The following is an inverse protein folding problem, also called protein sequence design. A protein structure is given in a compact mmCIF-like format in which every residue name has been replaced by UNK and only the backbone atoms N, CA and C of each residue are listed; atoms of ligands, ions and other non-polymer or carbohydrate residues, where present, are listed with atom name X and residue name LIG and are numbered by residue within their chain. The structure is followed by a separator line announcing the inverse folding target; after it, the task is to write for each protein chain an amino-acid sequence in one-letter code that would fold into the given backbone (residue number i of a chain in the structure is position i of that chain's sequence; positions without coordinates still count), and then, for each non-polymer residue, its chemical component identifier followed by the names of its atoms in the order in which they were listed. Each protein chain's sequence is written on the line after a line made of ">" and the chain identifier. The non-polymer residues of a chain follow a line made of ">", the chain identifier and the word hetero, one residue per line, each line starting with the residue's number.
data_IF_204793416128
#
_entry.id   IF_204793416128
#
_cell.length_a   1.000
_cell.length_b   1.000
_cell.length_c   1.000
_cell.angle_alpha   90.00
_cell.angle_beta   90.00
_cell.angle_gamma   90.00
#
_symmetry.space_group_name_H-M   'P 1'
#
loop_
_entity.id
_entity.type
_entity.pdbx_description
1 polymer ?
#
# COMPACT_ATOMS: atom_id res chain seq x y z
N UNK A 1 -3.35 12.85 -1.17
CA UNK A 1 -2.53 11.63 -2.41
C UNK A 1 -1.38 10.87 -1.73
N UNK A 2 -1.20 9.77 -1.97
CA UNK A 2 -0.37 8.62 -1.64
C UNK A 2 0.12 8.06 -2.51
N UNK A 3 1.37 7.23 -2.38
CA UNK A 3 2.26 6.05 -3.50
C UNK A 3 1.08 5.34 -4.14
N UNK A 4 1.07 4.87 -4.73
CA UNK A 4 0.32 3.62 -5.37
C UNK A 4 1.28 3.12 -6.66
N UNK A 5 2.11 3.77 -7.43
CA UNK A 5 2.52 2.98 -8.27
C UNK A 5 3.57 2.55 -7.98
N UNK A 6 4.25 1.15 -8.56
CA UNK A 6 5.07 0.35 -8.43
C UNK A 6 5.91 0.18 -7.21
N UNK A 7 4.81 0.07 -5.94
CA UNK A 7 5.46 0.19 -4.95
C UNK A 7 5.48 -1.37 -5.09
N UNK A 8 6.40 -1.91 -3.43
CA UNK A 8 6.91 -3.21 -3.34
C UNK A 8 6.03 -3.73 -2.33
N UNK A 9 5.33 -4.89 -2.55
CA UNK A 9 4.51 -5.09 -1.28
C UNK A 9 4.50 -7.13 -1.08
N UNK A 10 4.12 -7.54 -0.18
CA UNK A 10 4.39 -8.81 -0.19
C UNK A 10 3.56 -9.39 -0.82
N UNK A 11 3.71 -10.64 -1.29
CA UNK A 11 2.81 -11.54 -2.27
C UNK A 11 2.84 -12.66 -1.36
N UNK A 12 2.13 -13.27 -2.21
CA UNK A 12 1.91 -15.10 -1.63
C UNK A 12 2.75 -15.91 -2.54
N UNK A 13 3.67 -16.79 -2.24
CA UNK A 13 4.75 -17.39 -2.64
C UNK A 13 4.71 -18.45 -3.68
N UNK A 14 3.02 -18.99 -3.19
CA UNK A 14 2.74 -20.12 -4.11
C UNK A 14 1.95 -20.03 -5.69
N UNK A 15 2.10 -17.76 -5.61
CA UNK A 15 1.24 -17.30 -7.00
C UNK A 15 2.54 -16.76 -7.61
N UNK A 16 2.27 -16.62 -8.76
CA UNK A 16 3.23 -16.19 -9.37
C UNK A 16 3.38 -14.78 -9.38
N UNK A 17 4.32 -14.38 -9.63
CA UNK A 17 4.58 -12.76 -8.83
C UNK A 17 4.86 -12.22 -10.35
N UNK A 18 5.18 -12.55 -11.35
CA UNK A 18 5.23 -11.80 -12.73
C UNK A 18 5.48 -13.67 -13.74
N UNK A 19 5.71 -13.01 -15.70
CA UNK A 19 5.96 -13.68 -15.82
C UNK A 19 7.41 -13.14 -17.17
N UNK A 20 7.98 -14.33 -17.19
CA UNK A 20 9.33 -14.19 -18.30
C UNK A 20 8.64 -13.87 -19.61
N UNK A 21 7.95 -12.51 -19.97
CA UNK A 21 7.07 -12.63 -21.63
C UNK A 21 7.39 -13.35 -22.78
N UNK A 22 8.48 -13.58 -22.78
CA UNK A 22 9.08 -14.71 -24.33
C UNK A 22 8.85 -16.44 -23.66
N UNK A 23 8.83 -16.71 -22.67
CA UNK A 23 8.87 -17.95 -22.37
C UNK A 23 7.87 -18.78 -21.45
N UNK A 24 6.99 -17.48 -20.93
CA UNK A 24 5.67 -17.61 -20.46
C UNK A 24 5.77 -18.23 -18.96
N UNK A 25 7.23 -18.06 -18.55
CA UNK A 25 7.56 -19.37 -17.20
C UNK A 25 7.13 -18.19 -16.23
N UNK A 26 6.34 -18.69 -15.14
CA UNK A 26 6.38 -18.57 -13.85
C UNK A 26 7.57 -17.90 -13.42
N UNK A 27 7.67 -16.47 -12.85
CA UNK A 27 8.31 -16.37 -11.15
C UNK A 27 7.98 -16.26 -10.43
N UNK A 28 8.20 -16.92 -8.96
CA UNK A 28 7.98 -17.19 -7.89
C UNK A 28 8.75 -16.20 -6.68
N UNK A 29 8.34 -15.03 -6.19
CA UNK A 29 8.98 -14.41 -4.76
C UNK A 29 7.98 -14.34 -3.94
N UNK A 30 8.47 -13.83 -2.85
CA UNK A 30 7.71 -13.39 -1.48
C UNK A 30 6.83 -12.09 -1.32
N UNK A 31 7.74 -11.10 -2.35
CA UNK A 31 7.07 -9.81 -2.70
C UNK A 31 6.68 -9.53 -4.13
N UNK A 32 5.80 -8.59 -4.69
CA UNK A 32 5.98 -7.96 -6.10
C UNK A 32 5.66 -6.56 -6.12
N UNK A 33 5.98 -6.34 -7.57
CA UNK A 33 5.46 -4.73 -7.72
C UNK A 33 4.61 -5.00 -8.56
N UNK A 34 3.41 -4.12 -7.68
CA UNK A 34 2.38 -3.54 -8.68
C UNK A 34 1.88 -2.28 -8.23
N UNK A 35 0.69 -1.61 -9.26
CA UNK A 35 0.21 -0.30 -9.03
C UNK A 35 -0.85 0.07 -9.07
N UNK A 36 -1.79 0.37 -7.73
CA UNK A 36 -3.23 0.96 -8.11
C UNK A 36 -3.78 1.54 -6.98
N UNK A 37 -4.57 2.07 -6.68
CA UNK A 37 -5.56 2.86 -5.75
C UNK A 37 -5.88 2.14 -4.34
N UNK A 38 -5.47 0.54 -4.97
CA UNK A 38 -5.42 -0.48 -3.30
C UNK A 38 -4.05 -0.25 -3.07
N UNK A 39 -3.36 -0.16 -3.36
CA UNK A 39 -1.77 0.00 -2.90
C UNK A 39 -1.59 1.51 -2.56
N UNK A 40 -2.22 2.23 -2.74
CA UNK A 40 -2.49 3.79 -2.04
C UNK A 40 -2.94 3.80 -0.70
N UNK A 41 -3.96 3.08 -0.73
CA UNK A 41 -4.60 3.22 0.39
C UNK A 41 -4.34 2.33 2.03
N UNK A 42 -3.24 1.70 1.99
CA UNK A 42 -2.41 1.54 3.27
C UNK A 42 -1.33 2.43 3.47
N UNK A 43 -1.03 2.97 2.67
CA UNK A 43 -0.48 4.36 3.13
C UNK A 43 -0.98 5.12 3.82
N UNK A 44 -2.41 5.57 3.43
CA UNK A 44 -2.81 6.90 3.81
C UNK A 44 -3.63 6.03 5.34
N UNK A 45 -4.24 4.73 5.11
CA UNK A 45 -4.43 4.21 6.77
C UNK A 45 -3.39 3.73 7.55
N UNK A 46 -2.16 3.70 7.31
CA UNK A 46 -0.79 3.78 8.40
C UNK A 46 -0.68 5.36 8.75
N UNK A 47 -0.52 6.01 8.13
CA UNK A 47 -0.74 7.50 8.23
C UNK A 47 -1.81 7.88 9.20
N UNK A 48 -3.17 7.26 9.16
CA UNK A 48 -4.21 8.03 9.95
C UNK A 48 -4.10 7.07 11.03
N UNK A 49 -3.72 5.61 11.61
CA UNK A 49 -3.11 4.98 12.57
C UNK A 49 -2.53 5.88 13.26
N UNK A 50 -1.41 6.21 12.89
CA UNK A 50 -0.20 6.98 13.65
C UNK A 50 -0.63 8.11 14.33
N UNK A 51 -1.65 8.82 13.41
CA UNK A 51 -1.92 10.04 14.23
C UNK A 51 -3.25 9.36 15.22
N UNK A 52 -3.69 8.31 14.88
CA UNK A 52 -5.00 8.07 16.24
C UNK A 52 -3.82 7.84 17.13
N UNK A 53 -2.88 6.91 17.51
CA UNK A 53 -1.69 6.51 18.27
C UNK A 53 -0.85 8.11 18.77
N UNK A 54 -0.90 8.24 18.02
CA UNK A 54 -0.35 9.95 19.27
C UNK A 54 -1.63 11.33 19.67
N UNK A 55 -2.52 10.88 18.84
CA UNK A 55 -4.18 11.41 19.51
C UNK A 55 -5.10 10.68 19.40
N UNK A 56 -4.72 10.03 20.31
CA UNK A 56 -6.03 9.44 21.04
C UNK A 56 -7.62 9.50 20.93
N UNK A 57 -7.51 10.87 21.09
CA UNK A 57 -8.54 11.23 21.35
C UNK A 57 -9.31 12.14 20.23
N UNK A 58 -8.66 12.41 18.94
CA UNK A 58 -9.06 12.73 17.98
C UNK A 58 -10.21 12.21 17.48
N UNK A 59 -11.24 12.97 16.89
CA UNK A 59 -12.37 12.49 15.46
C UNK A 59 -11.92 11.94 14.60
N UNK A 60 -12.14 10.90 13.67
CA UNK A 60 -12.27 10.60 12.26
C UNK A 60 -12.16 12.17 11.07
N UNK A 61 -12.79 12.90 11.92
CA UNK A 61 -12.69 14.13 10.72
C UNK A 61 -11.35 14.88 10.86
N UNK A 62 -10.66 15.02 12.29
CA UNK A 62 -9.54 16.08 12.53
C UNK A 62 -8.58 15.16 12.23
N UNK A 63 -8.65 13.64 12.25
CA UNK A 63 -7.66 12.86 11.41
C UNK A 63 -7.38 13.22 10.05
N UNK A 64 -8.66 12.91 9.07
CA UNK A 64 -8.93 13.21 7.94
C UNK A 64 -8.28 15.03 7.38
N UNK A 65 -8.80 15.81 8.13
CA UNK A 65 -8.56 17.52 8.15
C UNK A 65 -6.90 17.43 8.33
N UNK A 66 -6.11 17.25 9.31
CA UNK A 66 -4.97 16.87 9.19
C UNK A 66 -4.01 16.11 8.19
N UNK A 67 -4.61 15.49 7.46
CA UNK A 67 -3.83 14.56 6.00
C UNK A 67 -4.19 15.52 5.17
N UNK A 68 -5.32 16.08 5.24
CA UNK A 68 -5.27 17.09 3.80
C UNK A 68 -4.87 18.36 3.81
N UNK A 69 -4.75 19.05 5.01
CA UNK A 69 -4.60 20.36 5.39
C UNK A 69 -2.98 20.13 5.76
N UNK A 70 -1.78 19.15 5.33
CA UNK A 70 -0.85 19.46 5.06
C UNK A 70 -0.13 20.27 4.36
#
# INVERSE_FOLDING_TARGET
>A
MAPGSQILDAWVPNKPAGYVQWLEFPLYDNYIIDSGTSLASPHVTGLAALLKTAHPKWSPVAIRSTIFNC
#
